data_IF_025633582154
#
_entry.id   IF_025633582154
#
_cell.length_a   1.000
_cell.length_b   1.000
_cell.length_c   1.000
_cell.angle_alpha   90.00
_cell.angle_beta   90.00
_cell.angle_gamma   90.00
#
_symmetry.space_group_name_H-M   'P 1'
#
loop_
_entity.id
_entity.type
_entity.pdbx_description
1 polymer ?
#
# COMPACT_ATOMS: atom_id res chain seq x y z
N UNK A 1 -29.72 -3.33 20.55
CA UNK A 1 -28.66 -2.80 21.04
C UNK A 1 -28.33 -3.40 22.13
N UNK A 2 -26.44 -3.72 22.20
CA UNK A 2 -26.80 -4.10 23.66
C UNK A 2 -26.22 -2.98 24.83
N UNK A 3 -27.15 -2.50 25.74
CA UNK A 3 -27.17 -1.91 27.08
C UNK A 3 -25.95 -1.61 27.25
N UNK A 4 -24.57 -0.82 26.99
CA UNK A 4 -23.40 -1.18 28.35
C UNK A 4 -23.69 -0.23 29.11
N UNK A 5 -22.96 -0.63 30.30
CA UNK A 5 -22.31 0.06 31.91
C UNK A 5 -22.09 1.34 31.43
N UNK A 6 -21.10 2.05 30.13
CA UNK A 6 -20.74 2.51 30.05
C UNK A 6 -21.57 3.57 29.73
N UNK A 7 -22.89 3.43 29.22
CA UNK A 7 -24.20 4.27 29.05
C UNK A 7 -24.62 5.22 30.19
N UNK A 8 -25.03 4.63 31.30
CA UNK A 8 -25.15 4.88 32.56
C UNK A 8 -24.36 5.58 33.40
N UNK A 9 -22.30 5.50 33.23
CA UNK A 9 -21.51 6.59 33.77
C UNK A 9 -21.56 7.65 32.83
N UNK A 10 -22.23 7.76 31.37
CA UNK A 10 -22.29 9.25 31.00
C UNK A 10 -23.41 10.00 30.89
N UNK A 11 -24.45 9.40 31.36
CA UNK A 11 -25.88 9.79 32.25
C UNK A 11 -26.87 10.04 30.55
N UNK A 12 -26.52 8.85 29.57
CA UNK A 12 -27.34 8.80 28.34
C UNK A 12 -27.67 7.51 27.85
N UNK A 13 -28.00 7.05 29.34
CA UNK A 13 -28.72 5.63 29.14
C UNK A 13 -29.71 5.48 27.92
N UNK A 14 -30.80 6.33 28.33
CA UNK A 14 -32.18 6.83 27.86
C UNK A 14 -32.31 7.40 26.45
N UNK A 15 -31.56 8.26 26.35
CA UNK A 15 -31.52 8.45 25.17
C UNK A 15 -30.47 8.54 23.89
N UNK A 16 -30.80 7.55 22.93
CA UNK A 16 -30.01 7.13 22.02
C UNK A 16 -29.35 8.09 21.19
N UNK A 17 -30.30 9.25 20.89
CA UNK A 17 -30.10 10.51 19.74
C UNK A 17 -28.85 10.73 20.58
N UNK A 18 -29.07 11.59 21.84
CA UNK A 18 -27.85 11.80 22.97
C UNK A 18 -26.60 11.17 22.82
N UNK A 19 -26.56 9.69 22.74
CA UNK A 19 -25.36 9.06 22.70
C UNK A 19 -24.72 8.88 21.32
N UNK A 20 -25.95 8.86 20.63
CA UNK A 20 -24.98 8.75 18.96
C UNK A 20 -24.54 10.05 19.01
N UNK A 21 -24.78 11.23 19.19
CA UNK A 21 -24.04 12.43 19.13
C UNK A 21 -22.61 12.53 19.81
N UNK A 22 -23.06 12.32 21.05
CA UNK A 22 -21.81 11.75 22.05
C UNK A 22 -20.96 10.83 21.46
N UNK A 23 -21.04 9.87 20.74
CA UNK A 23 -19.86 9.26 20.12
C UNK A 23 -19.21 9.92 19.05
N UNK A 24 -20.34 10.42 17.61
CA UNK A 24 -19.80 11.11 17.17
C UNK A 24 -18.71 12.19 17.12
N UNK A 25 -19.20 12.69 18.03
CA UNK A 25 -18.21 14.35 18.85
C UNK A 25 -17.25 13.47 19.25
N UNK A 26 -17.21 12.42 20.08
CA UNK A 26 -15.74 11.95 20.87
C UNK A 26 -14.99 11.24 19.55
N UNK A 27 -15.01 11.16 18.66
CA UNK A 27 -14.38 10.87 17.48
C UNK A 27 -13.22 11.46 17.19
N UNK A 28 -11.80 10.53 16.70
CA UNK A 28 -10.64 11.33 16.51
C UNK A 28 -10.49 12.04 14.98
N UNK A 29 -10.38 13.47 15.52
CA UNK A 29 -10.31 13.90 13.55
C UNK A 29 -9.30 13.00 12.81
N UNK A 30 -8.10 12.93 13.24
CA UNK A 30 -6.86 12.12 12.60
C UNK A 30 -6.22 11.37 13.48
N UNK A 31 -5.72 10.22 12.57
CA UNK A 31 -4.36 9.76 13.39
C UNK A 31 -3.21 10.11 12.60
N UNK A 32 -3.36 10.61 11.93
CA UNK A 32 -2.05 10.45 11.37
C UNK A 32 -1.03 11.76 11.38
N UNK A 33 0.22 10.75 11.57
CA UNK A 33 1.89 11.78 11.69
C UNK A 33 2.56 12.70 10.68
N UNK A 34 3.12 12.99 10.62
CA UNK A 34 3.82 13.74 9.33
C UNK A 34 4.63 13.20 8.63
N UNK A 35 4.80 11.52 9.67
CA UNK A 35 5.65 10.43 8.48
C UNK A 35 4.59 9.49 7.89
N UNK A 36 3.49 10.18 7.80
CA UNK A 36 2.25 9.71 7.01
C UNK A 36 2.17 10.25 5.51
N UNK A 37 3.01 11.00 5.24
CA UNK A 37 2.67 11.90 3.86
C UNK A 37 3.89 11.50 3.16
N UNK A 38 5.29 11.23 3.52
CA UNK A 38 6.12 10.65 2.81
C UNK A 38 6.92 9.86 3.51
N UNK A 39 7.39 8.38 3.19
CA UNK A 39 8.81 7.93 3.65
C UNK A 39 9.73 8.35 2.75
N UNK A 40 10.32 9.14 3.46
CA UNK A 40 11.96 9.99 3.17
C UNK A 40 12.93 8.58 2.71
N UNK A 41 12.95 7.65 3.91
CA UNK A 41 13.78 6.86 3.67
C UNK A 41 13.73 5.59 2.81
N UNK A 42 12.51 5.46 2.63
CA UNK A 42 11.83 4.45 1.69
C UNK A 42 12.41 5.10 0.31
N UNK A 43 11.77 5.70 0.01
CA UNK A 43 12.40 7.17 -1.50
C UNK A 43 13.70 7.29 -1.45
N UNK A 44 14.29 7.48 -0.47
CA UNK A 44 16.35 7.59 -0.68
C UNK A 44 16.65 6.26 -1.17
N UNK A 45 15.94 5.23 -0.15
CA UNK A 45 16.77 3.90 -0.09
C UNK A 45 16.35 3.26 -2.12
N UNK A 46 15.39 3.95 -2.21
CA UNK A 46 14.75 3.27 -3.84
C UNK A 46 15.93 3.74 -4.48
N UNK A 47 15.79 5.00 -4.94
CA UNK A 47 16.69 6.54 -5.50
C UNK A 47 18.19 5.91 -5.81
N UNK A 48 19.10 5.89 -4.65
CA UNK A 48 20.03 4.95 -4.43
C UNK A 48 20.03 3.67 -5.47
N UNK A 49 19.46 2.83 -5.05
CA UNK A 49 19.43 1.57 -6.32
C UNK A 49 19.69 1.62 -7.40
N UNK A 50 19.70 2.81 -8.14
CA UNK A 50 19.54 3.45 -9.57
C UNK A 50 20.26 4.55 -9.83
N UNK A 51 20.42 5.24 -8.68
CA UNK A 51 21.21 6.61 -8.70
C UNK A 51 22.83 6.66 -10.03
N UNK A 52 23.36 5.42 -9.89
CA UNK A 52 24.52 5.48 -10.50
C UNK A 52 24.13 5.24 -12.58
N UNK A 53 22.88 4.63 -12.64
CA UNK A 53 22.59 4.32 -14.10
C UNK A 53 21.58 6.23 -14.44
N UNK A 54 21.12 6.39 -13.34
CA UNK A 54 20.42 7.78 -13.31
C UNK A 54 21.10 8.85 -13.81
N UNK A 55 22.63 8.90 -12.89
CA UNK A 55 23.68 9.86 -13.39
C UNK A 55 24.22 9.40 -14.68
N UNK A 56 24.18 8.87 -14.94
CA UNK A 56 24.91 8.47 -16.39
C UNK A 56 23.64 8.93 -17.48
N UNK A 57 22.43 8.45 -17.25
CA UNK A 57 21.63 9.30 -18.11
C UNK A 57 21.46 10.78 -18.08
N UNK A 58 21.72 11.35 -17.07
CA UNK A 58 21.61 12.70 -17.13
C UNK A 58 22.95 13.24 -18.40
N UNK A 59 23.48 12.65 -19.19
CA UNK A 59 24.49 12.90 -20.10
C UNK A 59 23.60 13.27 -21.50
N UNK A 60 22.41 12.72 -21.28
CA UNK A 60 21.68 12.85 -22.38
C UNK A 60 20.75 13.77 -22.31
N UNK A 61 20.44 14.79 -21.35
CA UNK A 61 20.06 16.10 -21.06
C UNK A 61 20.43 17.39 -21.85
N UNK A 62 19.38 17.57 -22.55
CA UNK A 62 19.90 18.80 -23.34
C UNK A 62 20.46 18.59 -24.83
N UNK A 63 20.79 16.97 -25.31
CA UNK A 63 21.57 16.91 -26.18
C UNK A 63 20.37 17.27 -27.50
N UNK A 64 21.27 17.63 -28.87
CA UNK A 64 20.66 17.59 -29.93
C UNK A 64 20.48 16.49 -30.69
N UNK A 65 21.16 15.70 -30.89
CA UNK A 65 21.01 14.37 -31.53
C UNK A 65 20.35 13.09 -30.54
N UNK A 66 19.27 13.51 -29.70
CA UNK A 66 19.21 13.02 -28.62
C UNK A 66 18.93 11.50 -28.66
N UNK A 67 18.46 10.82 -30.21
CA UNK A 67 18.47 9.42 -30.11
C UNK A 67 19.24 8.56 -30.45
N UNK A 68 20.08 9.19 -31.39
CA UNK A 68 21.67 8.40 -31.39
C UNK A 68 22.66 8.05 -30.25
N UNK A 69 22.48 9.30 -29.57
CA UNK A 69 23.31 9.32 -28.56
C UNK A 69 22.61 8.51 -27.44
N UNK A 70 20.85 8.59 -27.21
CA UNK A 70 20.43 8.00 -26.28
C UNK A 70 20.85 5.78 -26.88
N UNK A 71 20.79 5.48 -27.68
CA UNK A 71 21.31 4.55 -28.51
C UNK A 71 22.86 3.95 -28.05
N UNK A 72 23.14 4.73 -28.28
CA UNK A 72 24.77 4.57 -28.16
C UNK A 72 25.58 4.85 -26.92
N UNK A 73 24.27 5.14 -25.67
CA UNK A 73 24.47 5.07 -24.34
C UNK A 73 23.93 3.74 -23.96
N UNK A 74 22.78 3.20 -24.48
CA UNK A 74 22.43 2.00 -23.68
C UNK A 74 23.15 1.11 -24.67
N UNK A 75 23.39 1.05 -25.56
CA UNK A 75 24.66 0.11 -25.97
C UNK A 75 25.86 -0.22 -25.32
N UNK A 76 26.27 0.81 -24.67
CA UNK A 76 27.80 1.37 -24.00
C UNK A 76 27.29 0.58 -22.51
N UNK A 77 26.04 1.08 -22.20
CA UNK A 77 25.78 0.78 -20.65
C UNK A 77 24.31 0.18 -20.78
N UNK A 78 24.08 -1.38 -21.04
CA UNK A 78 22.91 -2.14 -21.19
C UNK A 78 21.62 -2.05 -19.92
N UNK A 79 22.39 -1.79 -18.90
CA UNK A 79 21.26 -1.51 -17.34
C UNK A 79 21.10 -0.72 -17.63
N UNK A 80 21.38 0.35 -18.15
CA UNK A 80 20.41 1.87 -18.31
C UNK A 80 18.75 0.93 -18.63
N UNK A 81 18.33 0.05 -19.43
CA UNK A 81 17.07 -0.20 -20.22
C UNK A 81 16.33 -0.47 -18.38
N UNK A 82 17.07 -0.89 -17.93
CA UNK A 82 16.42 -1.57 -15.90
C UNK A 82 15.61 -0.17 -15.99
N UNK A 83 16.36 0.70 -15.68
CA UNK A 83 15.88 2.24 -15.12
C UNK A 83 15.04 2.99 -16.14
N UNK A 84 14.70 3.24 -17.15
CA UNK A 84 13.86 3.87 -17.85
C UNK A 84 12.39 3.69 -17.46
N UNK A 85 12.38 2.46 -17.17
CA UNK A 85 10.30 2.56 -16.65
C UNK A 85 10.22 3.08 -14.97
N UNK A 86 11.15 3.61 -14.26
CA UNK A 86 11.37 4.41 -12.96
C UNK A 86 10.64 6.04 -13.77
N UNK A 87 11.17 6.45 -14.71
CA UNK A 87 11.24 7.39 -15.25
C UNK A 87 9.66 7.85 -15.57
N UNK A 88 8.82 6.78 -16.18
CA UNK A 88 7.53 7.21 -16.26
C UNK A 88 5.94 6.44 -14.88
N UNK A 89 7.36 6.35 -13.76
CA UNK A 89 6.13 5.74 -12.93
C UNK A 89 5.56 4.48 -13.04
N UNK A 90 6.54 3.69 -13.44
CA UNK A 90 6.27 2.36 -13.42
C UNK A 90 7.62 1.38 -12.86
N UNK A 91 7.20 0.52 -11.88
CA UNK A 91 7.54 -0.50 -11.38
C UNK A 91 8.33 -1.62 -12.47
N UNK A 92 8.96 -2.48 -11.29
CA UNK A 92 9.45 -3.65 -12.19
C UNK A 92 8.48 -4.74 -12.18
N UNK A 93 8.08 -4.57 -10.87
CA UNK A 93 7.00 -6.22 -10.51
C UNK A 93 5.68 -5.46 -11.45
N UNK A 94 5.16 -4.61 -11.93
CA UNK A 94 3.88 -4.37 -12.65
C UNK A 94 4.56 -4.19 -14.04
N UNK A 95 5.68 -4.31 -14.34
CA UNK A 95 6.14 -4.17 -16.16
C UNK A 95 5.76 -6.40 -16.40
N UNK A 96 6.32 -6.53 -16.12
CA UNK A 96 5.96 -8.19 -15.85
C UNK A 96 4.67 -8.58 -16.57
N UNK A 97 3.26 -8.24 -16.13
CA UNK A 97 1.99 -8.27 -16.49
C UNK A 97 1.60 -6.74 -17.61
N UNK A 98 2.22 -6.18 -17.49
CA UNK A 98 1.97 -5.01 -18.82
C UNK A 98 2.01 -5.62 -19.72
N UNK A 99 1.45 -5.46 -20.88
CA UNK A 99 0.58 -5.15 -21.91
C UNK A 99 0.13 -3.70 -22.67
N UNK A 100 1.05 -3.32 -23.62
CA UNK A 100 0.77 -2.41 -24.14
C UNK A 100 -0.34 -2.71 -25.69
N UNK A 101 -0.80 -2.01 -26.50
CA UNK A 101 -1.28 -2.06 -27.74
C UNK A 101 -0.04 -1.15 -28.67
N UNK A 102 0.03 -1.99 -29.58
CA UNK A 102 1.53 -1.61 -30.41
C UNK A 102 0.69 -0.99 -31.91
N UNK A 103 -0.66 -1.81 -32.21
CA UNK A 103 -1.13 -1.02 -33.18
C UNK A 103 -2.97 -1.52 -32.46
N UNK A 104 -3.46 0.12 -32.36
CA UNK A 104 -4.84 0.51 -32.24
C UNK A 104 -5.86 -0.14 -33.44
N UNK A 105 -5.45 -0.58 -34.63
CA UNK A 105 -6.33 -0.71 -35.54
C UNK A 105 -6.76 -2.22 -35.39
N UNK A 106 -6.11 -2.96 -35.06
CA UNK A 106 -6.06 -4.71 -35.32
C UNK A 106 -5.64 -5.32 -33.62
N UNK A 107 -5.76 -4.37 -32.60
CA UNK A 107 -5.48 -4.44 -31.15
C UNK A 107 -4.30 -5.56 -30.90
N UNK A 108 -3.23 -5.08 -31.36
CA UNK A 108 -2.49 -6.38 -31.43
C UNK A 108 -1.63 -5.58 -29.91
N UNK A 109 -1.10 -6.47 -29.00
CA UNK A 109 -0.56 -5.91 -27.93
C UNK A 109 0.76 -6.81 -27.83
N UNK A 110 1.94 -6.01 -26.76
CA UNK A 110 3.19 -6.39 -26.52
C UNK A 110 3.41 -6.42 -25.21
N UNK A 111 4.31 -7.27 -24.76
CA UNK A 111 4.84 -6.94 -23.55
C UNK A 111 5.92 -6.89 -23.52
N UNK A 112 5.88 -5.77 -22.63
CA UNK A 112 6.90 -4.14 -22.56
C UNK A 112 8.50 -5.30 -21.55
N UNK A 113 7.82 -5.45 -21.13
CA UNK A 113 9.00 -6.18 -20.01
C UNK A 113 9.84 -6.86 -20.45
N UNK A 114 10.41 -7.57 -21.86
CA UNK A 114 11.53 -8.19 -22.92
C UNK A 114 12.17 -6.97 -22.84
N UNK A 115 11.40 -5.77 -23.61
CA UNK A 115 12.33 -4.89 -24.04
C UNK A 115 13.32 -4.19 -23.14
N UNK A 116 12.89 -3.95 -21.69
CA UNK A 116 13.85 -3.45 -20.69
C UNK A 116 14.62 -4.66 -20.21
N UNK A 117 14.35 -5.59 -20.11
CA UNK A 117 15.49 -7.30 -19.58
C UNK A 117 16.18 -8.11 -20.59
N UNK A 118 15.24 -8.51 -21.69
CA UNK A 118 15.54 -9.58 -22.39
C UNK A 118 15.88 -9.13 -24.08
N UNK A 119 15.48 -8.56 -24.81
CA UNK A 119 15.13 -7.79 -26.26
C UNK A 119 16.50 -6.64 -26.27
N UNK A 120 17.19 -6.87 -26.80
CA UNK A 120 18.15 -5.66 -27.71
C UNK A 120 17.52 -5.35 -29.64
N UNK A 121 16.36 -4.93 -29.46
CA UNK A 121 15.98 -3.93 -30.16
C UNK A 121 16.29 -2.37 -29.99
N UNK A 122 16.94 -2.08 -31.10
CA UNK A 122 16.87 -0.19 -30.81
C UNK A 122 15.88 0.43 -31.36
N UNK A 123 14.98 -0.18 -32.21
CA UNK A 123 13.68 0.74 -32.72
C UNK A 123 12.87 0.39 -32.06
N UNK A 124 12.71 -0.77 -31.13
CA UNK A 124 11.29 -0.77 -30.15
C UNK A 124 11.67 0.08 -28.80
N UNK A 125 13.08 0.65 -28.42
CA UNK A 125 13.85 1.40 -28.23
C UNK A 125 13.51 2.55 -28.25
N UNK A 126 13.52 3.03 -29.41
CA UNK A 126 13.35 4.49 -29.69
C UNK A 126 12.06 4.59 -29.60
N UNK A 127 11.03 3.78 -30.20
CA UNK A 127 9.53 3.54 -30.00
C UNK A 127 9.25 4.41 -28.58
N UNK A 128 9.56 3.36 -27.86
CA UNK A 128 9.47 3.82 -26.36
C UNK A 128 10.19 5.09 -25.71
N UNK A 129 11.40 5.31 -26.26
CA UNK A 129 11.66 6.94 -26.05
C UNK A 129 10.61 7.53 -26.24
N UNK A 130 10.46 7.82 -27.56
CA UNK A 130 10.04 8.67 -28.18
C UNK A 130 8.11 8.70 -27.79
N UNK A 131 7.43 6.96 -27.65
CA UNK A 131 6.04 7.56 -27.47
C UNK A 131 5.86 7.58 -25.80
N UNK A 132 6.52 7.25 -25.12
CA UNK A 132 6.46 7.81 -23.72
C UNK A 132 6.88 9.00 -23.11
N UNK A 133 6.68 9.94 -23.87
CA UNK A 133 7.31 11.21 -23.78
C UNK A 133 9.07 11.41 -23.31
N UNK A 134 9.79 10.82 -23.29
CA UNK A 134 11.14 10.87 -22.54
C UNK A 134 12.13 11.35 -23.27
N UNK A 135 12.57 11.62 -24.73
CA UNK A 135 12.68 11.89 -25.26
C UNK A 135 12.50 13.62 -25.31
N UNK A 136 11.40 13.93 -25.16
CA UNK A 136 10.88 15.57 -25.16
C UNK A 136 11.64 16.14 -23.50
N UNK A 137 11.04 15.54 -22.39
CA UNK A 137 11.16 15.85 -21.76
C UNK A 137 12.93 15.55 -21.38
N UNK A 138 13.99 14.87 -21.75
CA UNK A 138 15.28 14.98 -21.73
C UNK A 138 15.88 16.13 -22.64
N UNK A 139 15.14 16.73 -24.01
CA UNK A 139 15.67 17.42 -24.53
C UNK A 139 15.21 18.68 -24.42
N UNK A 140 14.26 18.70 -23.78
CA UNK A 140 14.00 20.05 -23.84
C UNK A 140 14.29 20.95 -22.32
N UNK A 141 15.07 20.46 -21.55
CA UNK A 141 15.79 20.60 -20.40
C UNK A 141 14.98 21.11 -18.99
N UNK A 142 14.01 20.54 -19.22
CA UNK A 142 12.83 21.14 -17.94
C UNK A 142 13.30 19.96 -17.05
N UNK A 143 13.70 19.09 -16.92
CA UNK A 143 14.72 18.36 -16.10
C UNK A 143 15.70 18.53 -16.09
N UNK A 144 16.63 18.84 -14.85
CA UNK A 144 18.19 19.18 -15.16
C UNK A 144 19.15 18.25 -14.51
N UNK A 145 18.00 17.34 -13.68
CA UNK A 145 18.61 16.51 -12.74
C UNK A 145 17.55 15.43 -12.42
N UNK A 146 17.92 14.09 -13.50
CA UNK A 146 16.95 12.64 -13.24
C UNK A 146 17.06 11.95 -12.00
N UNK A 147 18.03 12.27 -11.11
CA UNK A 147 18.26 11.83 -9.84
C UNK A 147 16.81 12.62 -9.12
N UNK A 148 17.23 14.11 -9.06
CA UNK A 148 16.17 14.65 -8.23
C UNK A 148 14.52 14.50 -9.25
N UNK A 149 14.51 14.19 -10.19
CA UNK A 149 12.95 13.87 -10.80
C UNK A 149 12.43 12.67 -10.14
N UNK A 150 14.08 11.58 -10.19
CA UNK A 150 13.20 10.59 -9.26
C UNK A 150 12.81 10.27 -8.05
N UNK A 151 13.14 10.86 -7.18
CA UNK A 151 12.65 11.41 -5.85
C UNK A 151 11.61 11.99 -5.95
N UNK A 152 10.73 12.63 -6.99
CA UNK A 152 10.22 13.36 -7.03
C UNK A 152 8.97 12.34 -7.66
N UNK A 153 9.11 11.24 -8.84
CA UNK A 153 8.50 10.22 -8.82
C UNK A 153 7.94 9.16 -7.92
N UNK A 154 9.13 8.32 -7.05
CA UNK A 154 9.21 8.02 -5.49
C UNK A 154 8.22 8.10 -5.07
N UNK A 155 8.40 9.77 -4.85
CA UNK A 155 7.54 10.71 -3.76
C UNK A 155 5.58 9.95 -4.54
N UNK A 156 5.41 10.75 -5.70
CA UNK A 156 4.29 10.40 -6.30
C UNK A 156 3.95 8.84 -6.23
N UNK A 157 4.58 7.68 -6.39
CA UNK A 157 4.36 6.90 -6.44
C UNK A 157 4.12 6.06 -4.96
N UNK A 158 4.40 6.74 -3.92
CA UNK A 158 4.29 6.31 -2.36
C UNK A 158 2.80 5.99 -1.75
N UNK A 159 1.95 6.66 -2.86
CA UNK A 159 0.40 6.87 -2.18
C UNK A 159 -0.47 5.21 -2.07
N UNK A 160 0.19 4.73 -2.75
CA UNK A 160 -0.21 2.85 -2.30
C UNK A 160 0.13 2.83 -0.41
N UNK A 161 1.37 3.10 -0.49
CA UNK A 161 2.33 2.99 0.94
C UNK A 161 1.72 3.68 1.70
N UNK A 162 0.91 5.09 1.31
CA UNK A 162 0.10 5.63 2.29
C UNK A 162 -1.16 4.99 3.29
N UNK A 163 -2.02 4.08 2.38
CA UNK A 163 -2.72 3.31 2.83
C UNK A 163 -2.48 2.28 3.86
N UNK A 164 -1.37 1.89 3.34
CA UNK A 164 -1.02 0.44 4.70
C UNK A 164 -0.15 0.97 5.65
N UNK A 165 0.10 2.55 6.00
CA UNK A 165 1.20 3.55 7.00
C UNK A 165 -0.52 3.49 8.15
N UNK A 166 -1.54 4.07 6.98
CA UNK A 166 -2.60 4.11 7.98
C UNK A 166 -3.37 2.92 8.64
N UNK A 167 -3.11 1.96 8.20
CA UNK A 167 -3.38 0.70 8.80
C UNK A 167 -2.88 -0.21 10.12
N UNK A 168 -1.28 0.31 9.57
CA UNK A 168 -0.45 0.03 10.74
C UNK A 168 -0.47 1.01 11.80
N UNK A 169 -0.96 2.16 11.64
CA UNK A 169 -1.03 3.24 12.36
C UNK A 169 -2.04 2.58 13.28
N UNK A 170 -3.89 2.77 13.06
CA UNK A 170 -4.47 1.95 13.51
C UNK A 170 -4.40 0.96 14.51
N UNK A 171 -3.41 0.11 13.76
CA UNK A 171 -3.17 -1.33 14.47
C UNK A 171 -2.41 -0.86 15.98
N UNK A 172 -0.93 0.04 15.75
CA UNK A 172 -0.69 0.71 16.54
C UNK A 172 -1.40 1.04 17.87
N UNK A 173 -2.33 2.01 16.99
CA UNK A 173 -3.10 2.54 18.38
C UNK A 173 -4.23 1.83 19.40
N UNK A 174 -4.48 0.73 18.27
CA UNK A 174 -5.48 -0.27 19.19
C UNK A 174 -4.02 -0.97 20.11
N UNK A 175 -3.21 -1.49 19.46
CA UNK A 175 -2.09 -2.30 20.35
C UNK A 175 -1.89 -1.54 21.37
N UNK A 176 -1.61 -0.14 22.17
CA UNK A 176 -1.72 0.51 22.92
C UNK A 176 -2.91 0.21 24.09
N UNK A 177 -3.90 0.86 23.50
CA UNK A 177 -5.23 0.36 24.05
C UNK A 177 -5.04 -0.99 24.95
N UNK A 178 -5.14 -1.92 24.36
CA UNK A 178 -4.87 -3.92 24.22
C UNK A 178 -3.91 -4.07 25.42
N UNK A 179 -2.96 -3.23 25.72
CA UNK A 179 -1.37 -3.04 26.67
C UNK A 179 -2.34 -2.88 28.10
N UNK A 180 -2.25 -1.16 27.82
CA UNK A 180 -3.15 -0.22 28.88
C UNK A 180 -4.32 -1.75 29.36
N UNK A 181 -5.60 -2.19 28.92
CA UNK A 181 -6.00 -2.61 29.00
C UNK A 181 -6.03 -4.26 29.87
N UNK A 182 -4.76 -4.75 29.38
CA UNK A 182 -4.35 -5.82 29.39
C UNK A 182 -3.47 -5.86 30.70
N UNK A 183 -2.83 -4.72 31.48
CA UNK A 183 -2.46 -4.32 32.51
C UNK A 183 -3.42 -4.82 33.56
N UNK A 184 -4.75 -4.14 33.74
CA UNK A 184 -6.02 -3.59 34.17
C UNK A 184 -6.98 -4.74 34.49
N UNK A 185 -7.09 -5.90 33.15
CA UNK A 185 -7.86 -6.50 33.36
C UNK A 185 -7.42 -8.01 33.00
N UNK A 186 -7.69 -9.48 33.02
CA UNK A 186 -7.39 -10.38 33.09
C UNK A 186 -7.29 -11.20 32.04
N UNK A 187 -6.76 -11.11 30.54
CA UNK A 187 -7.26 -11.42 29.33
C UNK A 187 -5.88 -11.72 28.79
N UNK A 188 -5.83 -12.46 27.78
CA UNK A 188 -4.49 -12.49 26.90
C UNK A 188 -4.76 -12.07 25.35
N UNK A 189 -3.56 -11.77 24.84
CA UNK A 189 -3.94 -11.48 23.06
C UNK A 189 -2.91 -11.63 22.35
N UNK A 190 -2.88 -11.36 21.08
CA UNK A 190 -1.94 -12.09 20.07
C UNK A 190 -1.88 -10.79 19.08
N UNK A 191 -0.95 -9.99 18.14
CA UNK A 191 -1.19 -9.31 17.53
C UNK A 191 -0.90 -10.23 15.92
N UNK A 192 -1.52 -10.00 15.13
CA UNK A 192 -1.21 -10.61 13.49
C UNK A 192 -1.55 -12.05 13.68
N UNK A 193 -2.66 -12.26 13.73
CA UNK A 193 -2.83 -13.96 14.29
C UNK A 193 -4.19 -14.50 13.12
N UNK A 194 -3.58 -15.72 12.21
CA UNK A 194 -4.11 -16.79 11.54
C UNK A 194 -4.69 -18.21 12.22
N UNK A 195 -5.47 -18.58 11.69
CA UNK A 195 -5.95 -19.67 12.64
C UNK A 195 -5.17 -20.62 13.03
N UNK A 196 -3.76 -21.24 11.96
CA UNK A 196 -2.59 -21.82 12.30
C UNK A 196 -2.52 -21.60 14.14
N UNK A 197 -1.77 -19.82 14.21
CA UNK A 197 -1.24 -19.50 15.32
C UNK A 197 -1.96 -19.56 16.19
N UNK A 198 -3.73 -19.47 16.05
CA UNK A 198 -4.86 -19.56 17.12
C UNK A 198 -4.20 -20.92 17.72
N UNK A 199 -4.47 -21.97 16.84
CA UNK A 199 -4.10 -23.65 17.37
C UNK A 199 -3.26 -23.62 17.87
N UNK A 200 -2.15 -23.43 17.79
CA UNK A 200 -0.44 -23.91 18.53
C UNK A 200 -0.69 -22.59 19.23
N UNK A 201 -0.88 -21.91 19.58
CA UNK A 201 -1.09 -20.39 20.95
C UNK A 201 -2.12 -20.95 21.76
N UNK A 202 -3.20 -21.39 21.42
CA UNK A 202 -4.76 -21.14 22.36
C UNK A 202 -5.50 -22.82 22.20
N UNK A 203 -4.98 -23.48 21.40
CA UNK A 203 -5.46 -24.66 21.01
C UNK A 203 -7.24 -24.01 19.94
N UNK A 204 -7.37 -23.11 19.95
CA UNK A 204 -8.93 -22.70 18.82
C UNK A 204 -8.54 -23.02 17.52
N UNK A 205 -9.32 -23.90 17.11
CA UNK A 205 -9.49 -24.17 15.58
C UNK A 205 -10.78 -23.61 15.47
N UNK A 206 -10.29 -22.30 14.38
CA UNK A 206 -11.60 -21.54 13.55
C UNK A 206 -11.64 -21.95 12.03
N UNK A 207 -12.64 -22.15 11.58
CA UNK A 207 -12.79 -22.42 10.20
C UNK A 207 -13.16 -20.67 9.61
N UNK A 208 -12.16 -20.64 8.29
CA UNK A 208 -12.69 -18.92 8.12
C UNK A 208 -12.18 -19.09 6.46
N UNK A 209 -13.45 -18.43 5.49
CA UNK A 209 -13.05 -18.27 3.95
C UNK A 209 -11.69 -18.58 3.73
N UNK A 210 -10.65 -18.02 3.99
CA UNK A 210 -9.14 -18.08 3.31
C UNK A 210 -8.71 -18.78 4.60
N UNK A 211 -7.97 -19.86 4.74
CA UNK A 211 -6.76 -20.29 5.06
C UNK A 211 -5.95 -19.25 5.63
N UNK A 212 -5.37 -18.81 5.11
CA UNK A 212 -4.36 -17.25 4.93
C UNK A 212 -4.60 -15.71 5.50
N UNK A 213 -6.09 -15.89 5.92
CA UNK A 213 -6.60 -14.27 6.63
C UNK A 213 -6.17 -14.48 7.78
N UNK A 214 -5.17 -13.30 8.09
CA UNK A 214 -4.94 -12.59 9.30
C UNK A 214 -5.48 -11.61 9.82
N UNK A 215 -5.85 -11.87 11.05
CA UNK A 215 -6.76 -10.86 11.91
C UNK A 215 -5.19 -10.06 12.78
N UNK A 216 -5.69 -9.05 12.74
CA UNK A 216 -4.88 -8.02 13.37
C UNK A 216 -5.02 -8.27 14.88
N UNK A 217 -5.58 -8.79 15.70
CA UNK A 217 -5.75 -9.12 17.29
C UNK A 217 -6.51 -10.85 17.41
N UNK A 218 -6.10 -11.85 18.15
CA UNK A 218 -7.59 -11.70 19.33
C UNK A 218 -6.64 -12.11 20.67
N UNK A 219 -8.16 -11.61 21.09
CA UNK A 219 -8.50 -11.53 22.55
C UNK A 219 -9.05 -13.06 22.94
N UNK A 220 -8.48 -13.46 24.15
CA UNK A 220 -8.82 -14.41 25.06
C UNK A 220 -9.15 -14.21 25.99
N UNK A 221 -10.53 -13.92 26.64
CA UNK A 221 -11.00 -14.04 28.31
C UNK A 221 -10.85 -15.80 28.74
N UNK A 222 -10.12 -16.04 29.30
CA UNK A 222 -9.93 -17.19 30.22
C UNK A 222 -10.73 -17.69 30.59
N UNK A 223 -11.24 -17.05 31.68
CA UNK A 223 -12.03 -16.89 32.76
C UNK A 223 -13.55 -17.31 31.54
N UNK A 224 -13.91 -16.77 31.15
CA UNK A 224 -15.14 -17.30 30.25
C UNK A 224 -15.37 -18.02 29.49
N UNK A 225 -13.93 -18.38 28.89
CA UNK A 225 -13.86 -19.18 27.81
C UNK A 225 -13.90 -18.30 25.72
N UNK A 226 -13.80 -17.30 25.86
CA UNK A 226 -14.42 -16.81 25.21
C UNK A 226 -13.39 -15.82 24.34
N UNK A 227 -13.32 -16.10 23.13
CA UNK A 227 -12.16 -15.58 21.93
C UNK A 227 -12.84 -14.47 21.10
N UNK A 228 -12.21 -13.33 21.35
CA UNK A 228 -12.62 -12.46 20.64
C UNK A 228 -11.85 -12.28 19.10
N UNK A 229 -12.25 -12.26 17.71
CA UNK A 229 -11.22 -11.68 16.69
C UNK A 229 -11.80 -10.05 16.18
N UNK A 230 -10.86 -9.62 16.28
CA UNK A 230 -10.38 -8.10 16.16
C UNK A 230 -9.34 -7.74 14.56
N UNK A 231 -10.67 -6.97 13.78
CA UNK A 231 -9.87 -6.38 12.74
C UNK A 231 -10.45 -4.65 13.37
N UNK A 232 -8.90 -3.80 12.92
CA UNK A 232 -8.81 -2.65 13.14
C UNK A 232 -8.75 -1.77 11.66
N UNK A 233 -9.77 -1.01 11.33
CA UNK A 233 -9.56 0.24 10.42
C UNK A 233 -10.31 1.71 10.78
N UNK A 234 -9.20 2.24 9.76
CA UNK A 234 -9.16 3.62 9.60
C UNK A 234 -9.74 4.34 8.61
N UNK A 235 -10.71 5.37 8.73
CA UNK A 235 -11.75 5.69 7.51
C UNK A 235 -11.99 7.41 7.65
N UNK A 236 -10.99 8.26 6.49
CA UNK A 236 -11.46 9.48 6.51
C UNK A 236 -12.37 10.20 6.20
N UNK A 237 -12.83 9.27 5.99
CA UNK A 237 -14.72 9.80 4.65
C UNK A 237 -15.22 8.35 4.81
N UNK A 238 -16.90 8.82 3.88
CA UNK A 238 -17.85 8.09 3.76
C UNK A 238 -17.29 7.42 2.51
N UNK A 239 -18.13 6.38 2.36
CA UNK A 239 -18.01 5.47 1.37
C UNK A 239 -18.50 3.87 1.14
N UNK A 240 -18.55 3.47 -0.10
CA UNK A 240 -18.87 1.85 -0.43
C UNK A 240 -18.04 1.00 0.28
N UNK A 241 -17.03 1.25 0.69
CA UNK A 241 -15.73 0.72 1.48
C UNK A 241 -16.61 0.45 3.43
N UNK A 242 -16.79 1.46 3.89
CA UNK A 242 -17.63 1.24 5.09
C UNK A 242 -18.51 -0.21 4.97
N UNK A 243 -19.65 0.18 3.76
CA UNK A 243 -20.63 -1.11 3.77
C UNK A 243 -20.18 -2.48 3.71
N UNK A 244 -19.14 -2.08 2.82
CA UNK A 244 -18.57 -3.64 2.10
C UNK A 244 -18.00 -3.99 3.26
N UNK A 245 -17.05 -3.47 4.58
CA UNK A 245 -17.05 -3.91 5.46
C UNK A 245 -17.51 -4.41 7.05
N UNK A 246 -18.51 -4.13 6.62
CA UNK A 246 -19.58 -4.25 7.69
C UNK A 246 -19.90 -5.25 7.39
N UNK A 247 -20.76 -5.80 5.66
CA UNK A 247 -20.98 -6.70 5.30
C UNK A 247 -19.84 -8.12 5.48
N UNK A 248 -18.37 -7.80 5.76
CA UNK A 248 -17.50 -8.78 5.31
C UNK A 248 -17.82 -9.57 7.24
N UNK A 249 -17.31 -8.29 8.44
CA UNK A 249 -17.71 -9.02 9.67
C UNK A 249 -18.83 -9.96 9.68
N UNK A 250 -19.88 -9.50 9.20
CA UNK A 250 -21.57 -10.36 9.26
C UNK A 250 -21.47 -11.64 8.72
N UNK A 251 -20.38 -11.63 7.57
CA UNK A 251 -19.97 -13.14 6.96
C UNK A 251 -18.99 -13.88 7.75
N UNK A 252 -17.70 -12.76 8.25
CA UNK A 252 -17.04 -13.46 9.11
C UNK A 252 -17.64 -14.88 10.28
N UNK A 253 -18.50 -13.24 10.80
CA UNK A 253 -18.87 -14.13 12.38
C UNK A 253 -19.93 -15.39 11.99
N UNK A 254 -20.94 -15.21 10.70
CA UNK A 254 -21.84 -16.88 10.55
C UNK A 254 -20.98 -17.80 9.98
N UNK A 255 -19.83 -17.55 9.36
CA UNK A 255 -19.01 -18.85 9.40
C UNK A 255 -18.35 -18.97 10.57
N UNK A 256 -17.69 -18.84 11.58
CA UNK A 256 -17.31 -18.91 12.87
C UNK A 256 -18.72 -19.56 14.01
N UNK A 257 -19.49 -19.20 13.51
CA UNK A 257 -20.70 -19.58 14.31
C UNK A 257 -21.00 -21.13 13.87
N UNK A 258 -20.86 -21.51 12.78
CA UNK A 258 -20.87 -22.80 11.59
C UNK A 258 -21.12 -24.43 12.78
N UNK A 259 -20.77 -23.69 13.89
CA UNK A 259 -20.61 -24.90 14.67
C UNK A 259 -21.16 -25.43 15.79
#
# INVERSE_FOLDING_TARGET
MKYLKTYKKIGLENDLNALFDYFTKTLKESIFTWDYFVNWKKVSDNVMKVEKELNLLNYLLGKENIEDEFIRLIKEYPDLKKVLPILIAIRKNKLAGLRIITDIKTMKYSQIYTLFYNEDNDEDMLTFFRNSGLKDIFKDRTIKNLVDYCYGVEVGIDTNARKNRTGNLMENIVNSYLKELNERYDFEYICQVNSEKLLQTWGYEIEVDKYSRVFDFAILNKKRNQLFLVETNYYSGGGSKLKSTAGEFIEIERMLKKK
#
